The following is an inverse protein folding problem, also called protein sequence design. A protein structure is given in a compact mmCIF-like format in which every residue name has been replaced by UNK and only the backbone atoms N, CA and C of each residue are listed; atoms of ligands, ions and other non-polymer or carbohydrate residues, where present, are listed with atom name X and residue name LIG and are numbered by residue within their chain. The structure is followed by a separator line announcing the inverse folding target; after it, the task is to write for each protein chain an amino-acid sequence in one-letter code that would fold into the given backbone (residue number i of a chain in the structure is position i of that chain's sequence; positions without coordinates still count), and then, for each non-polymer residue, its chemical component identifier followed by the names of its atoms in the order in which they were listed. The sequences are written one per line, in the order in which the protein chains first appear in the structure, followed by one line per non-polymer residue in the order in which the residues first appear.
data_IF_286885575245
#
_entry.id   IF_286885575245
#
_cell.length_a   1.000
_cell.length_b   1.000
_cell.length_c   1.000
_cell.angle_alpha   90.00
_cell.angle_beta   90.00
_cell.angle_gamma   90.00
#
_symmetry.space_group_name_H-M   'P 1'
#
loop_
_entity.id
_entity.type
_entity.pdbx_description
1 polymer ?
#
# COMPACT_ATOMS: atom_id res chain seq x y z
N UNK A 1 16.89 -13.50 -4.04
CA UNK A 1 16.83 -13.39 -2.76
C UNK A 1 15.69 -13.94 -2.54
N UNK A 2 15.17 -14.59 -1.53
CA UNK A 2 13.87 -14.66 -0.92
C UNK A 2 13.80 -13.58 0.37
N UNK A 3 12.57 -12.77 0.56
CA UNK A 3 12.87 -12.04 1.42
C UNK A 3 12.27 -12.44 2.61
N UNK A 4 13.27 -12.14 3.68
CA UNK A 4 12.61 -13.12 5.08
C UNK A 4 11.42 -12.45 5.24
N UNK A 5 10.85 -13.41 6.04
CA UNK A 5 9.41 -13.56 6.52
C UNK A 5 9.25 -12.79 7.64
N UNK A 6 9.98 -12.81 8.49
CA UNK A 6 10.27 -12.68 9.74
C UNK A 6 11.29 -11.55 10.26
N UNK A 7 10.89 -10.46 11.08
CA UNK A 7 11.99 -9.70 11.26
C UNK A 7 12.69 -10.02 12.80
N UNK A 8 12.41 -10.53 13.77
CA UNK A 8 12.83 -11.36 14.68
C UNK A 8 12.29 -12.34 15.41
N UNK A 9 12.59 -13.14 15.82
CA UNK A 9 12.11 -14.44 17.06
C UNK A 9 11.47 -13.50 17.98
N UNK A 10 11.44 -12.67 18.75
CA UNK A 10 10.82 -11.41 19.71
C UNK A 10 9.76 -11.29 19.34
N UNK A 11 9.26 -10.74 17.92
CA UNK A 11 8.41 -10.35 17.55
C UNK A 11 6.89 -11.04 17.19
N UNK A 12 7.74 -12.14 16.22
CA UNK A 12 6.97 -13.15 16.40
C UNK A 12 6.22 -13.83 17.64
N UNK A 13 7.09 -14.14 18.85
CA UNK A 13 6.37 -14.36 20.37
C UNK A 13 5.80 -13.61 20.84
N UNK A 14 5.96 -12.03 20.84
CA UNK A 14 5.20 -11.12 20.90
C UNK A 14 3.74 -10.98 20.29
N UNK A 15 3.92 -10.76 18.84
CA UNK A 15 2.76 -10.12 18.60
C UNK A 15 2.33 -11.00 16.92
N UNK A 16 3.23 -12.41 17.25
CA UNK A 16 2.47 -13.35 16.14
C UNK A 16 3.11 -13.06 14.47
N UNK A 17 3.96 -11.97 14.39
CA UNK A 17 4.33 -11.46 12.72
C UNK A 17 4.95 -12.27 12.39
N UNK A 18 4.19 -12.83 11.30
CA UNK A 18 5.25 -13.35 9.99
C UNK A 18 4.30 -12.55 8.60
N UNK A 19 5.25 -12.15 8.18
CA UNK A 19 5.21 -11.64 6.74
C UNK A 19 4.93 -12.92 5.53
N UNK A 20 3.63 -12.68 4.93
CA UNK A 20 3.31 -13.34 3.99
C UNK A 20 4.56 -13.62 2.62
N UNK A 21 4.85 -14.54 1.96
CA UNK A 21 5.70 -14.76 1.09
C UNK A 21 5.60 -13.93 -0.64
N UNK A 22 5.79 -13.46 -1.29
CA UNK A 22 5.62 -12.85 -2.21
C UNK A 22 4.69 -14.11 -3.09
N UNK A 23 5.06 -14.90 -3.35
CA UNK A 23 4.28 -16.20 -4.14
C UNK A 23 2.56 -16.43 -3.43
N UNK A 24 2.77 -16.45 -2.02
CA UNK A 24 1.29 -16.57 -1.67
C UNK A 24 0.34 -14.75 -1.95
N UNK A 25 1.25 -14.21 -1.79
CA UNK A 25 0.40 -12.80 -1.82
C UNK A 25 0.00 -13.10 -3.30
N UNK A 26 0.70 -13.44 -4.34
CA UNK A 26 0.16 -13.20 -5.77
C UNK A 26 -1.24 -14.14 -5.57
N UNK A 27 -0.97 -15.00 -5.45
CA UNK A 27 -1.66 -16.08 -5.50
C UNK A 27 -3.34 -16.01 -5.06
N UNK A 28 -3.02 -15.09 -3.67
CA UNK A 28 -4.17 -14.32 -3.00
C UNK A 28 -5.16 -13.41 -3.71
N UNK A 29 -4.25 -12.65 -4.03
CA UNK A 29 -4.56 -11.55 -5.22
C UNK A 29 -5.07 -11.95 -6.33
N UNK A 30 -4.61 -12.94 -7.09
CA UNK A 30 -5.30 -13.88 -7.81
C UNK A 30 -6.81 -14.20 -7.78
N UNK A 31 -7.14 -14.49 -6.57
CA UNK A 31 -8.87 -14.82 -6.39
C UNK A 31 -9.62 -14.15 -6.34
N UNK A 32 -8.70 -12.46 -6.73
CA UNK A 32 -10.08 -11.46 -6.43
C UNK A 32 -9.57 -10.72 -7.57
N UNK A 33 -8.80 -11.09 -8.45
CA UNK A 33 -8.12 -10.24 -9.50
C UNK A 33 -8.97 -9.15 -10.23
N UNK A 34 -10.12 -9.49 -10.40
CA UNK A 34 -11.05 -8.78 -11.07
C UNK A 34 -11.17 -7.28 -10.22
N UNK A 35 -10.95 -7.29 -8.91
CA UNK A 35 -11.23 -6.17 -8.42
C UNK A 35 -9.62 -5.83 -8.01
N UNK A 36 -8.57 -6.34 -8.00
CA UNK A 36 -7.20 -5.73 -7.66
C UNK A 36 -7.37 -4.96 -9.59
N UNK A 37 -7.47 -5.47 -10.48
CA UNK A 37 -7.28 -4.34 -11.56
C UNK A 37 -8.39 -3.47 -11.59
N UNK A 38 -9.39 -3.26 -10.87
CA UNK A 38 -10.31 -2.18 -10.82
C UNK A 38 -9.53 -0.82 -9.95
N UNK A 39 -9.67 0.26 -10.75
CA UNK A 39 -8.76 0.94 -9.81
C UNK A 39 -9.66 1.66 -8.23
N UNK A 40 -10.97 1.63 -8.64
CA UNK A 40 -11.41 2.34 -7.49
C UNK A 40 -12.06 0.85 -6.46
N UNK A 41 -11.72 -0.02 -6.54
CA UNK A 41 -12.26 -1.01 -5.81
C UNK A 41 -11.31 -0.76 -4.83
N UNK A 42 -12.03 -0.53 -3.09
CA UNK A 42 -11.54 -0.55 -2.05
C UNK A 42 -11.33 -1.76 -1.23
N UNK A 43 -9.66 -1.77 -0.76
CA UNK A 43 -9.28 -2.91 0.19
C UNK A 43 -8.59 -2.43 1.43
N UNK A 44 -8.90 -3.21 2.44
CA UNK A 44 -8.60 -3.11 3.94
C UNK A 44 -8.39 -4.57 4.53
N UNK A 45 -6.60 -4.10 4.68
CA UNK A 45 -5.68 -5.11 5.00
C UNK A 45 -5.75 -4.30 6.61
N UNK A 46 -6.51 -5.39 7.75
CA UNK A 46 -6.79 -5.42 9.04
C UNK A 46 -4.94 -5.64 9.87
N UNK A 47 -3.98 -6.05 9.19
CA UNK A 47 -2.98 -6.96 9.63
C UNK A 47 -1.89 -6.49 8.43
N UNK A 48 -1.52 -4.82 7.78
CA UNK A 48 -1.31 -4.92 6.75
C UNK A 48 0.70 -5.09 6.85
N UNK A 49 1.07 -5.49 8.26
CA UNK A 49 2.53 -5.79 8.39
C UNK A 49 3.23 -4.16 7.44
N UNK A 50 4.40 -4.76 6.95
CA UNK A 50 5.03 -4.02 5.73
C UNK A 50 4.40 -3.54 4.42
N UNK A 51 3.09 -3.95 3.98
CA UNK A 51 2.61 -3.52 3.00
C UNK A 51 2.31 -4.98 2.18
N UNK A 52 2.90 -6.00 2.38
CA UNK A 52 2.62 -6.91 0.79
C UNK A 52 1.72 -7.08 0.01
N UNK A 53 0.52 -7.43 0.45
CA UNK A 53 -1.00 -7.50 -0.21
C UNK A 53 -0.72 -5.93 -0.58
N UNK A 54 -0.67 -4.99 -0.03
CA UNK A 54 -1.55 -3.36 -0.54
C UNK A 54 -0.12 -3.25 -1.95
N UNK A 55 1.13 -2.91 -1.67
CA UNK A 55 1.73 -3.11 -2.37
C UNK A 55 1.54 -4.00 -4.00
N UNK A 56 0.81 -5.32 -3.87
CA UNK A 56 0.90 -5.87 -5.27
C UNK A 56 -0.50 -5.35 -5.59
N UNK A 57 -1.55 -5.32 -5.03
CA UNK A 57 -2.65 -4.42 -5.28
C UNK A 57 -2.52 -3.04 -6.14
N UNK A 58 -1.80 -2.27 -5.22
CA UNK A 58 -1.38 -0.93 -5.71
C UNK A 58 -0.26 -1.01 -7.13
N UNK A 59 0.31 -2.15 -7.45
CA UNK A 59 0.93 -2.61 -9.00
C UNK A 59 0.20 -2.70 -9.63
N UNK A 60 -0.77 -3.86 -9.55
CA UNK A 60 -2.01 -4.29 -10.74
C UNK A 60 -2.41 -2.97 -10.73
N UNK A 61 -3.30 -2.20 -10.19
CA UNK A 61 -3.81 -1.08 -9.74
C UNK A 61 -3.57 0.06 -11.44
N UNK A 62 -2.35 0.20 -11.16
CA UNK A 62 -1.02 1.35 -11.42
C UNK A 62 -0.99 0.75 -12.96
N UNK A 63 -1.25 -0.57 -13.18
CA UNK A 63 -0.68 -0.88 -14.65
C UNK A 63 -2.04 -1.09 -15.57
N UNK A 64 -3.26 -1.06 -14.86
CA UNK A 64 -4.38 -0.37 -15.63
C UNK A 64 -4.03 0.57 -15.64
N UNK A 65 -3.85 1.71 -14.77
CA UNK A 65 -3.96 3.04 -15.10
C UNK A 65 -2.97 3.17 -16.08
N UNK A 66 -1.84 2.92 -16.19
CA UNK A 66 -0.62 3.05 -17.27
C UNK A 66 -1.40 2.30 -18.66
N UNK A 67 -2.01 1.63 -19.02
CA UNK A 67 -2.88 1.21 -19.89
C UNK A 67 -3.61 1.67 -20.57
N UNK A 68 -4.65 2.79 -19.47
CA UNK A 68 -5.76 3.33 -19.84
C UNK A 68 -5.47 4.68 -20.54
N UNK A 69 -4.27 5.61 -19.35
CA UNK A 69 -3.90 7.12 -19.47
C UNK A 69 -2.13 7.47 -19.43
N UNK A 70 -1.52 6.38 -19.73
CA UNK A 70 -0.16 6.59 -20.05
C UNK A 70 -0.09 8.04 -21.23
N UNK A 71 -0.79 8.23 -22.20
CA UNK A 71 -0.85 9.29 -22.95
C UNK A 71 -1.53 10.87 -22.79
N UNK A 72 -1.59 10.52 -21.45
CA UNK A 72 -2.56 11.74 -20.28
C UNK A 72 -2.19 11.96 -19.66
N UNK A 73 -1.09 12.77 -19.28
CA UNK A 73 -0.63 13.11 -17.75
C UNK A 73 -1.59 13.53 -16.62
N UNK A 74 -2.16 14.39 -17.14
CA UNK A 74 -3.21 14.55 -15.70
C UNK A 74 -4.44 13.69 -15.74
N UNK A 75 -4.87 13.05 -16.33
CA UNK A 75 -5.82 12.02 -16.10
C UNK A 75 -4.71 10.85 -15.77
N UNK A 76 -3.70 10.63 -16.19
CA UNK A 76 -2.89 9.50 -15.19
C UNK A 76 -2.65 10.05 -13.90
N UNK A 77 -2.56 11.43 -13.53
CA UNK A 77 -2.08 11.85 -12.12
C UNK A 77 -3.68 11.31 -11.28
N UNK A 78 -4.32 11.75 -11.57
CA UNK A 78 -5.92 11.68 -11.04
C UNK A 78 -6.41 10.18 -10.91
N UNK A 79 -6.21 9.16 -11.24
CA UNK A 79 -6.51 7.90 -11.68
C UNK A 79 -5.64 7.09 -10.91
N UNK A 80 -3.96 7.36 -10.95
CA UNK A 80 -3.04 7.14 -9.83
C UNK A 80 -3.42 7.15 -8.53
N UNK A 81 -3.77 8.51 -8.14
CA UNK A 81 -4.21 8.92 -7.05
C UNK A 81 -5.34 8.37 -6.44
N UNK A 82 -6.79 7.83 -7.27
CA UNK A 82 -7.31 7.46 -6.86
C UNK A 82 -7.09 5.90 -6.77
N UNK A 83 -5.89 5.03 -7.32
CA UNK A 83 -5.73 3.92 -6.98
C UNK A 83 -5.27 3.87 -5.25
N UNK A 84 -3.95 4.80 -4.89
CA UNK A 84 -3.48 4.98 -3.85
C UNK A 84 -4.67 5.13 -2.60
N UNK A 85 -5.64 6.21 -2.97
CA UNK A 85 -6.66 6.32 -2.20
C UNK A 85 -7.77 5.14 -1.47
N UNK A 86 -7.48 4.17 -2.96
CA UNK A 86 -8.99 2.89 -2.35
C UNK A 86 -8.05 2.06 -1.69
N UNK A 87 -6.71 2.20 -1.04
CA UNK A 87 -6.08 1.02 -0.31
C UNK A 87 -6.38 2.01 1.27
N UNK A 88 -6.53 0.91 2.15
CA UNK A 88 -6.71 0.69 3.79
C UNK A 88 -5.86 -0.10 4.30
N UNK A 89 -5.02 0.51 5.61
CA UNK A 89 -4.38 -0.89 5.72
C UNK A 89 -4.19 -0.20 7.56
N UNK A 90 -4.25 -1.63 8.58
CA UNK A 90 -4.16 -1.39 10.01
C UNK A 90 -2.80 -2.18 10.79
N UNK A 91 -2.03 -2.03 11.54
CA UNK A 91 -1.32 -2.74 11.95
C UNK A 91 -1.07 -1.82 13.42
N UNK A 92 -0.90 -3.05 14.64
CA UNK A 92 -0.36 -2.22 15.68
C UNK A 92 1.16 -1.93 15.84
N UNK A 93 1.58 -2.09 14.74
CA UNK A 93 3.52 -1.81 14.75
C UNK A 93 3.16 -0.55 14.42
N UNK A 94 3.92 0.52 14.83
CA UNK A 94 4.29 1.96 14.29
C UNK A 94 5.21 1.66 13.41
N UNK A 95 6.49 0.52 13.04
CA UNK A 95 7.01 0.69 12.45
C UNK A 95 7.08 0.19 11.02
N UNK A 96 5.75 -0.58 11.50
CA UNK A 96 5.07 -1.31 9.99
C UNK A 96 4.14 -0.77 9.31
N UNK A 97 3.33 0.41 10.03
CA UNK A 97 2.75 1.40 9.69
C UNK A 97 3.81 2.45 8.40
N UNK A 98 4.77 3.01 9.24
CA UNK A 98 5.93 3.80 8.61
C UNK A 98 6.04 2.96 7.07
N UNK A 99 6.94 1.71 7.41
CA UNK A 99 7.27 1.09 5.97
C UNK A 99 6.69 0.66 5.00
N UNK A 100 5.14 0.45 5.20
CA UNK A 100 3.96 0.40 4.78
C UNK A 100 3.71 1.32 3.79
N UNK A 101 3.43 2.56 4.45
CA UNK A 101 3.25 3.77 3.98
C UNK A 101 4.40 4.46 2.76
N UNK A 102 5.67 4.27 3.32
CA UNK A 102 7.12 4.68 2.30
C UNK A 102 6.74 3.65 1.01
N UNK A 103 6.47 2.38 1.43
CA UNK A 103 6.48 1.50 0.06
C UNK A 103 5.66 1.55 -0.71
N UNK A 104 3.95 2.02 -0.50
CA UNK A 104 3.41 2.51 -1.39
C UNK A 104 3.51 3.66 -2.02
N UNK A 105 4.18 4.71 -0.95
CA UNK A 105 4.47 6.09 -1.55
C UNK A 105 5.48 5.68 -3.19
N UNK A 106 7.21 4.93 -2.89
CA UNK A 106 7.93 5.16 -3.47
C UNK A 106 7.37 3.53 -4.37
N UNK A 107 6.45 2.72 -4.96
CA UNK A 107 5.58 2.17 -5.56
C UNK A 107 4.88 3.46 -6.78
N UNK A 108 3.99 4.46 -5.72
CA UNK A 108 3.09 4.97 -6.81
C UNK A 108 4.37 6.07 -7.48
N UNK A 109 5.36 7.24 -6.56
CA UNK A 109 6.27 7.89 -6.90
C UNK A 109 7.01 7.13 -8.26
N UNK A 110 7.03 5.85 -8.22
CA UNK A 110 8.17 5.85 -9.07
C UNK A 110 7.93 5.47 -10.63
N UNK A 111 6.02 4.88 -10.34
CA UNK A 111 5.19 5.05 -11.92
C UNK A 111 4.59 6.16 -12.29
N UNK A 112 4.65 7.25 -11.25
CA UNK A 112 4.30 8.33 -11.48
C UNK A 112 5.00 9.81 -12.11
N UNK A 113 6.48 9.43 -11.61
CA UNK A 113 7.18 10.03 -12.86
C UNK A 113 8.04 9.53 -13.81
N UNK A 114 7.93 8.18 -14.18
CA UNK A 114 7.91 7.19 -15.53
C UNK A 114 6.81 8.03 -16.64
N UNK A 115 5.60 7.98 -16.06
CA UNK A 115 4.19 8.70 -17.05
C UNK A 115 4.74 9.49 -17.24
N UNK A 116 4.61 10.30 -16.28
CA UNK A 116 4.28 12.05 -16.39
C UNK A 116 5.61 12.80 -16.49
N UNK A 117 6.98 12.41 -16.51
CA UNK A 117 8.24 12.52 -17.00
C UNK A 117 8.05 14.09 -15.97
N UNK A 118 7.71 15.44 -17.26
CA UNK A 118 8.12 16.52 -16.78
C UNK A 118 7.00 17.24 -16.19
N UNK A 119 5.87 16.47 -16.42
CA UNK A 119 4.39 16.84 -15.78
C UNK A 119 4.15 16.65 -14.29
N UNK A 120 5.51 15.64 -13.58
CA UNK A 120 5.26 15.94 -12.33
C UNK A 120 4.72 17.41 -11.31
N UNK A 121 3.99 16.54 -10.17
CA UNK A 121 3.57 17.91 -9.65
C UNK A 121 3.74 17.36 -8.19
N UNK A 122 4.56 18.41 -7.57
CA UNK A 122 4.76 18.64 -5.83
C UNK A 122 3.83 18.54 -5.35
N UNK A 123 2.75 19.10 -5.23
CA UNK A 123 1.54 19.37 -4.41
C UNK A 123 0.58 18.22 -4.43
N UNK A 124 0.89 17.06 -6.18
CA UNK A 124 0.34 15.65 -6.15
C UNK A 124 1.39 14.86 -5.04
N UNK A 125 2.75 14.85 -5.36
CA UNK A 125 2.88 14.27 -3.95
C UNK A 125 2.47 13.94 -2.40
N UNK A 126 2.45 15.56 -2.22
CA UNK A 126 2.43 15.58 -1.03
C UNK A 126 0.80 15.20 -0.53
N UNK A 127 -0.16 15.46 -1.29
CA UNK A 127 -1.61 14.67 -1.35
C UNK A 127 -1.53 13.37 -1.58
N UNK A 128 -0.76 12.60 -1.91
CA UNK A 128 -0.53 11.02 -1.83
C UNK A 128 0.02 10.87 -0.48
N UNK A 129 1.22 11.66 -0.49
CA UNK A 129 1.92 10.93 1.27
C UNK A 129 0.32 11.81 2.17
N UNK A 130 -0.06 12.46 2.68
CA UNK A 130 -1.20 13.12 3.02
C UNK A 130 -1.85 11.76 3.54
N UNK A 131 -2.32 11.14 1.98
CA UNK A 131 -3.70 10.14 1.93
C UNK A 131 -3.47 8.33 2.10
N UNK A 132 -1.76 8.68 2.27
CA UNK A 132 -1.01 7.51 2.99
C UNK A 132 -1.22 7.33 4.40
N UNK A 133 -0.56 8.86 4.81
CA UNK A 133 -0.80 9.07 6.56
C UNK A 133 -2.41 8.79 7.28
N UNK A 134 -2.90 8.83 6.16
CA UNK A 134 -4.65 8.44 6.49
C UNK A 134 -5.19 7.04 6.43
N UNK A 135 -4.57 6.68 5.55
CA UNK A 135 -5.17 5.28 5.03
C UNK A 135 -4.69 4.20 6.08
N UNK A 136 -3.06 4.43 6.19
CA UNK A 136 -2.50 3.66 6.68
C UNK A 136 -2.33 3.88 8.17
N UNK A 137 -2.66 3.34 8.97
CA UNK A 137 -2.96 3.80 10.16
C UNK A 137 -2.66 2.47 11.23
N UNK A 138 -1.87 3.34 12.65
CA UNK A 138 -1.55 2.41 13.36
C UNK A 138 -2.66 2.16 14.46
N UNK A 139 -2.62 0.88 14.76
CA UNK A 139 -4.10 0.87 15.65
C UNK A 139 -4.21 -0.98 15.88
N UNK A 140 -5.31 -0.78 17.03
CA UNK A 140 -5.65 -2.04 16.69
C UNK A 140 -7.09 -2.34 16.04
N UNK A 141 -7.26 -3.22 14.90
CA UNK A 141 -8.15 -3.63 14.22
C UNK A 141 -9.45 -4.58 14.96
N UNK A 142 -8.85 -5.46 16.30
CA UNK A 142 -10.34 -5.79 17.08
C UNK A 142 -10.74 -4.71 17.85
N UNK A 143 -10.06 -3.70 18.39
CA UNK A 143 -10.46 -2.39 19.51
C UNK A 143 -11.21 -1.70 18.59
N UNK A 144 -10.57 -1.28 17.46
CA UNK A 144 -11.11 -0.10 16.44
C UNK A 144 -10.38 0.98 17.13
N UNK A 145 -9.45 0.96 18.19
CA UNK A 145 -8.71 2.29 18.51
C UNK A 145 -7.59 2.10 17.85
N UNK A 146 -6.94 3.73 18.09
CA UNK A 146 -5.45 3.61 17.61
C UNK A 146 -4.51 3.68 18.45
N UNK A 147 -3.63 3.21 18.32
CA UNK A 147 -2.51 2.87 19.65
C UNK A 147 -1.17 4.04 19.33
N UNK A 148 -1.33 4.11 20.43
CA UNK A 148 0.17 5.16 20.60
C UNK A 148 1.74 4.25 20.04
N UNK A 149 2.93 4.95 20.52
CA UNK A 149 4.09 4.60 20.47
C UNK A 149 4.19 3.35 21.32
N UNK A 150 3.52 3.30 22.79
CA UNK A 150 3.57 3.01 23.74
C UNK A 150 2.61 1.45 23.30
N UNK A 151 1.90 1.10 22.48
CA UNK A 151 0.74 0.26 21.77
C UNK A 151 -0.48 0.53 23.01
N UNK A 152 -0.85 1.81 23.31
CA UNK A 152 -1.85 1.78 24.47
C UNK A 152 -2.91 2.93 23.75
#
# INVERSE_FOLDING_TARGET
MEKKQVKSKERVAAHGEVFTAEREVKAMCDLVKPETERIDSRFLEPACGNGNFLAEILSRKLAVVKKQYKKFPMDYEKYSVLAVSSLYGVDILQDNCEACRERLYQIWDQAYKTVCQKDVNEDCRRSVRFILSRNIVCGNALSLMCVDENQQ
#
